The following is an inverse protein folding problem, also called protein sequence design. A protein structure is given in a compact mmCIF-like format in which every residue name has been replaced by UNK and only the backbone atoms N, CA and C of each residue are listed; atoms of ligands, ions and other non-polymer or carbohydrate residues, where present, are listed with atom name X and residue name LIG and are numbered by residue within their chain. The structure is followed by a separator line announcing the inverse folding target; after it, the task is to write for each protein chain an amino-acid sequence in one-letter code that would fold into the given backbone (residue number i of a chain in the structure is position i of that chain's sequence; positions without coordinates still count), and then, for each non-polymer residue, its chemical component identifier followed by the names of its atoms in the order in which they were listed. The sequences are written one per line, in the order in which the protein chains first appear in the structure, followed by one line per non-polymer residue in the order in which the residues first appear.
data_IF_309656391407
#
_entry.id   IF_309656391407
#
_cell.length_a   1.000
_cell.length_b   1.000
_cell.length_c   1.000
_cell.angle_alpha   90.00
_cell.angle_beta   90.00
_cell.angle_gamma   90.00
#
_symmetry.space_group_name_H-M   'P 1'
#
loop_
_entity.id
_entity.type
_entity.pdbx_description
1 polymer ?
#
# COMPACT_ATOMS: atom_id res chain seq x y z
N UNK A 1 -29.85 41.79 13.70
CA UNK A 1 -30.02 40.60 12.81
C UNK A 1 -28.26 40.31 12.40
N UNK A 2 -27.66 39.91 13.43
CA UNK A 2 -26.18 39.27 13.28
C UNK A 2 -25.64 38.40 14.04
N UNK A 3 -26.06 36.86 14.38
CA UNK A 3 -25.86 35.78 14.48
C UNK A 3 -25.96 34.25 14.39
N UNK A 4 -25.97 34.16 13.23
CA UNK A 4 -26.35 32.98 12.38
C UNK A 4 -25.16 32.76 11.55
N UNK A 5 -23.95 33.16 11.41
CA UNK A 5 -22.95 33.10 10.96
C UNK A 5 -21.69 32.45 11.50
N UNK A 6 -21.42 31.91 12.66
CA UNK A 6 -20.71 30.97 13.36
C UNK A 6 -20.99 29.91 13.52
N UNK A 7 -22.17 28.97 12.95
CA UNK A 7 -22.09 27.37 13.22
C UNK A 7 -22.02 26.53 11.37
N UNK A 8 -21.55 27.58 10.71
CA UNK A 8 -21.10 26.75 9.41
C UNK A 8 -20.10 26.38 9.36
N UNK A 9 -18.81 26.75 10.16
CA UNK A 9 -17.41 26.71 10.36
C UNK A 9 -16.54 25.42 11.28
N UNK A 10 -17.92 25.28 12.05
CA UNK A 10 -17.52 24.00 12.72
C UNK A 10 -17.46 22.66 11.99
N UNK A 11 -18.77 22.74 11.11
CA UNK A 11 -18.86 21.72 10.72
C UNK A 11 -18.19 21.27 8.94
N UNK A 12 -17.48 22.39 8.90
CA UNK A 12 -16.39 22.59 7.87
C UNK A 12 -14.97 21.72 8.17
N UNK A 13 -14.45 21.61 9.24
CA UNK A 13 -13.21 21.40 10.14
C UNK A 13 -13.49 20.08 10.72
N UNK A 14 -14.56 19.53 11.07
CA UNK A 14 -14.72 17.71 11.07
C UNK A 14 -14.70 17.25 9.94
N UNK A 15 -14.90 17.53 9.05
CA UNK A 15 -15.00 16.53 7.30
C UNK A 15 -13.78 16.83 6.87
N UNK A 16 -12.91 17.83 7.88
CA UNK A 16 -11.41 17.55 7.26
C UNK A 16 -10.81 16.75 7.91
N UNK A 17 -10.41 16.78 9.26
CA UNK A 17 -9.96 15.96 10.01
C UNK A 17 -10.85 14.20 10.01
N UNK A 18 -11.80 13.84 9.18
CA UNK A 18 -12.29 12.52 9.03
C UNK A 18 -11.40 11.98 7.78
N UNK A 19 -11.26 12.74 6.68
CA UNK A 19 -10.82 12.28 5.77
C UNK A 19 -9.21 11.98 5.73
N UNK A 20 -8.31 12.81 6.61
CA UNK A 20 -7.16 13.09 7.17
C UNK A 20 -6.87 11.45 7.62
N UNK A 21 -7.67 11.17 8.69
CA UNK A 21 -7.40 9.95 9.87
C UNK A 21 -7.95 8.77 8.87
N UNK A 22 -8.86 8.72 7.72
CA UNK A 22 -9.26 7.25 7.21
C UNK A 22 -8.44 6.95 6.20
N UNK A 23 -7.58 8.01 5.75
CA UNK A 23 -6.46 7.97 4.58
C UNK A 23 -4.94 7.48 5.29
N UNK A 24 -4.41 7.57 6.42
CA UNK A 24 -3.67 7.59 7.00
C UNK A 24 -3.65 6.04 7.51
N UNK A 25 -5.05 5.78 8.08
CA UNK A 25 -5.02 4.44 8.58
C UNK A 25 -5.21 3.69 7.37
N UNK A 26 -5.76 3.68 6.41
CA UNK A 26 -5.74 2.59 4.93
C UNK A 26 -4.10 2.48 4.80
N UNK A 27 -3.27 3.80 4.37
CA UNK A 27 -2.22 3.90 4.29
C UNK A 27 -1.47 2.83 4.98
N UNK A 28 -1.76 3.13 6.36
CA UNK A 28 -0.79 2.17 7.44
C UNK A 28 -1.46 0.49 7.44
N UNK A 29 -2.75 0.47 6.85
CA UNK A 29 -3.17 -1.24 7.12
C UNK A 29 -2.81 -1.87 5.42
N UNK A 30 -2.25 -0.87 4.35
CA UNK A 30 -1.99 -1.66 2.99
C UNK A 30 -0.27 -2.05 3.11
N UNK A 31 0.16 -0.74 3.68
CA UNK A 31 1.55 -0.82 4.22
C UNK A 31 2.43 -2.14 4.79
N UNK A 32 1.35 -2.03 6.00
CA UNK A 32 1.70 -3.53 6.36
C UNK A 32 1.04 -5.08 5.97
N UNK A 33 0.17 -4.72 5.44
CA UNK A 33 -0.19 -6.13 4.02
C UNK A 33 0.87 -6.12 2.82
N UNK A 34 1.93 -4.93 2.28
CA UNK A 34 2.57 -5.26 1.60
C UNK A 34 4.24 -5.66 2.27
N UNK A 35 4.41 -5.28 3.98
CA UNK A 35 5.58 -5.91 4.44
C UNK A 35 5.14 -7.51 4.42
N UNK A 36 4.15 -8.07 5.01
CA UNK A 36 3.49 -9.00 5.31
C UNK A 36 3.71 -9.81 3.84
N UNK A 37 2.95 -9.60 2.51
CA UNK A 37 2.69 -10.73 1.69
C UNK A 37 3.75 -10.22 0.57
N UNK A 38 4.87 -9.49 0.78
CA UNK A 38 6.03 -9.24 -0.04
C UNK A 38 7.45 -10.10 0.61
N UNK A 39 7.28 -10.45 1.80
CA UNK A 39 8.87 -10.94 2.70
C UNK A 39 8.89 -12.12 1.98
N UNK A 40 8.21 -13.02 0.87
CA UNK A 40 8.75 -13.62 0.08
C UNK A 40 9.72 -13.38 -1.21
N UNK A 41 9.07 -12.31 -1.52
CA UNK A 41 9.87 -11.84 -2.87
C UNK A 41 11.16 -11.13 -2.32
N UNK A 42 11.10 -10.11 -1.07
CA UNK A 42 12.49 -9.82 -0.82
C UNK A 42 13.14 -11.02 -0.24
N UNK A 43 12.98 -12.00 0.37
CA UNK A 43 13.84 -13.27 0.60
C UNK A 43 14.50 -13.37 -0.89
N UNK A 44 13.44 -13.87 -1.57
CA UNK A 44 13.88 -14.69 -3.12
C UNK A 44 14.83 -13.68 -3.90
N UNK A 45 14.25 -11.96 -3.67
CA UNK A 45 16.00 -11.41 -4.47
C UNK A 45 17.22 -11.66 -4.01
N UNK A 46 17.44 -11.56 -2.32
CA UNK A 46 18.36 -11.91 -1.68
C UNK A 46 19.40 -13.04 -2.43
N UNK A 47 18.40 -13.82 -2.31
CA UNK A 47 18.52 -15.45 -2.79
C UNK A 47 19.60 -15.42 -3.57
N UNK A 48 18.33 -14.28 -5.06
CA UNK A 48 18.88 -14.53 -6.41
C UNK A 48 20.43 -13.99 -6.49
N UNK A 49 21.15 -13.20 -5.66
CA UNK A 49 22.51 -12.33 -5.36
C UNK A 49 24.01 -13.67 -5.37
N UNK A 50 22.99 -14.82 -5.04
CA UNK A 50 23.86 -15.81 -4.21
C UNK A 50 23.61 -16.95 -5.46
N UNK A 51 22.73 -17.58 -5.75
CA UNK A 51 21.92 -18.46 -6.28
C UNK A 51 21.18 -18.26 -7.70
N UNK A 52 21.23 -18.26 -8.70
CA UNK A 52 21.18 -17.70 -9.84
C UNK A 52 19.97 -19.25 -10.71
N UNK A 53 20.24 -20.07 -10.13
CA UNK A 53 19.30 -21.45 -9.93
C UNK A 53 18.01 -20.66 -9.39
N UNK A 54 17.76 -20.05 -8.46
CA UNK A 54 16.40 -19.64 -7.48
C UNK A 54 15.65 -19.21 -8.52
N UNK A 55 15.91 -18.50 -9.82
CA UNK A 55 15.35 -17.60 -10.60
C UNK A 55 13.94 -18.66 -11.16
N UNK A 56 14.24 -19.49 -11.14
CA UNK A 56 12.85 -20.82 -11.81
C UNK A 56 11.79 -20.91 -10.59
N UNK A 57 12.14 -19.82 -9.13
CA UNK A 57 11.00 -19.88 -8.26
C UNK A 57 10.43 -18.79 -8.54
N UNK A 58 10.79 -18.09 -9.20
CA UNK A 58 10.00 -16.42 -9.41
C UNK A 58 8.16 -16.51 -10.11
N UNK A 59 8.18 -17.57 -10.86
CA UNK A 59 6.66 -17.62 -10.68
C UNK A 59 6.28 -17.90 -9.92
N UNK A 60 6.53 -19.04 -8.89
CA UNK A 60 5.67 -19.46 -7.52
C UNK A 60 5.95 -18.43 -6.98
N UNK A 61 6.77 -17.31 -6.61
CA UNK A 61 7.08 -15.88 -5.58
C UNK A 61 5.96 -15.65 -5.84
N UNK A 62 5.83 -14.98 -7.57
CA UNK A 62 5.05 -14.02 -7.74
C UNK A 62 3.21 -14.62 -7.69
N UNK A 63 2.89 -15.57 -7.59
CA UNK A 63 2.01 -16.31 -7.00
C UNK A 63 1.66 -16.33 -5.80
N UNK A 64 2.45 -16.38 -4.73
CA UNK A 64 2.15 -16.21 -2.96
C UNK A 64 2.43 -14.62 -3.35
N UNK A 65 2.50 -14.13 -4.46
CA UNK A 65 2.51 -12.36 -3.57
C UNK A 65 0.88 -12.23 -3.83
N UNK A 66 0.64 -13.01 -5.05
CA UNK A 66 -0.85 -12.61 -6.07
C UNK A 66 -2.35 -12.70 -5.04
N UNK A 67 -1.73 -14.71 -4.49
CA UNK A 67 -2.73 -14.84 -3.62
C UNK A 67 -2.93 -14.16 -2.29
N UNK A 68 -1.51 -13.99 -1.68
CA UNK A 68 -1.79 -13.11 -0.19
C UNK A 68 -2.41 -11.31 -0.46
N UNK A 69 -2.32 -10.63 -1.59
CA UNK A 69 -2.63 -9.49 -1.95
C UNK A 69 -4.52 -9.73 -2.75
N UNK A 70 -4.35 -10.86 -2.94
CA UNK A 70 -6.29 -11.31 -3.90
C UNK A 70 -6.63 -10.52 -2.89
N UNK A 71 -6.96 -10.80 -1.12
CA UNK A 71 -8.00 -10.26 -0.54
C UNK A 71 -7.99 -9.11 0.10
N UNK A 72 -7.15 -7.84 -0.63
CA UNK A 72 -7.17 -6.65 -0.88
C UNK A 72 -7.48 -5.62 -2.02
N UNK A 73 -7.58 -6.85 -2.90
CA UNK A 73 -7.82 -6.36 -4.36
C UNK A 73 -9.39 -6.23 -4.20
N UNK A 74 -9.88 -4.38 -4.91
CA UNK A 74 -11.40 -3.93 -4.51
C UNK A 74 -10.71 -3.26 -2.98
N UNK A 75 -10.50 -3.75 -2.03
CA UNK A 75 -10.34 -2.58 -1.05
C UNK A 75 -10.08 -1.44 -1.26
N UNK A 76 -9.04 -0.80 -2.04
CA UNK A 76 -8.11 0.41 -2.31
C UNK A 76 -8.50 0.69 -3.90
N UNK A 77 -9.54 0.10 -4.75
CA UNK A 77 -9.52 0.69 -5.88
C UNK A 77 -9.77 1.89 -6.21
N UNK A 78 -10.62 2.92 -5.46
CA UNK A 78 -9.93 4.25 -5.56
C UNK A 78 -9.87 5.36 -4.94
N UNK A 79 -8.26 4.25 -4.96
CA UNK A 79 -7.41 5.33 -4.37
C UNK A 79 -5.79 4.81 -5.22
N UNK A 80 -6.47 4.17 -6.65
CA UNK A 80 -5.40 3.14 -7.53
C UNK A 80 -4.67 4.23 -8.08
N UNK A 81 -5.56 5.71 -8.56
CA UNK A 81 -5.12 7.17 -8.85
C UNK A 81 -4.15 8.16 -8.30
N UNK A 82 -4.56 7.72 -6.50
CA UNK A 82 -3.73 8.68 -5.55
C UNK A 82 -2.58 8.47 -5.36
N UNK A 83 -1.88 9.90 -5.95
CA UNK A 83 -0.35 10.09 -6.06
C UNK A 83 0.14 10.07 -4.75
N UNK A 84 -0.32 10.51 -3.83
CA UNK A 84 -0.09 10.92 -2.35
C UNK A 84 -0.67 9.87 -1.74
N UNK A 85 -1.48 8.71 -1.55
CA UNK A 85 -1.85 7.90 -0.85
C UNK A 85 -0.76 6.57 -1.07
N UNK A 86 -0.19 6.56 -2.09
CA UNK A 86 0.80 5.67 -2.85
C UNK A 86 2.22 6.04 -2.27
N UNK A 87 2.53 6.99 -2.18
CA UNK A 87 3.60 8.12 -1.89
C UNK A 87 3.52 7.57 -0.18
N UNK A 88 2.72 7.86 0.48
CA UNK A 88 2.52 7.95 2.36
C UNK A 88 2.50 6.22 2.52
N UNK A 89 1.94 5.40 1.66
CA UNK A 89 2.06 3.78 1.96
C UNK A 89 3.60 3.85 1.40
N UNK A 90 4.51 3.90 0.57
CA UNK A 90 5.88 3.93 0.18
C UNK A 90 6.75 4.26 1.41
N UNK A 91 6.27 5.29 1.89
CA UNK A 91 7.24 6.00 3.32
C UNK A 91 7.23 5.39 4.12
N UNK A 92 5.99 4.51 4.85
CA UNK A 92 5.78 3.53 5.78
C UNK A 92 6.30 2.51 5.43
N UNK A 93 6.38 1.70 4.15
CA UNK A 93 6.90 0.54 3.87
C UNK A 93 8.41 0.81 3.73
N UNK A 94 8.84 1.64 3.51
CA UNK A 94 10.68 2.31 3.53
C UNK A 94 11.31 2.27 4.96
N UNK A 95 10.09 2.63 5.95
CA UNK A 95 10.67 2.41 7.45
C UNK A 95 10.52 1.09 8.18
N UNK A 96 9.24 0.79 7.50
CA UNK A 96 8.75 -0.86 8.12
C UNK A 96 9.42 -1.96 7.75
N UNK A 97 9.62 -1.94 6.67
CA UNK A 97 10.30 -3.26 5.33
C UNK A 97 11.46 -2.50 4.54
N UNK A 98 12.34 -2.04 4.51
CA UNK A 98 13.29 -1.48 3.80
C UNK A 98 13.79 -2.37 2.35
N UNK A 99 13.79 -3.67 2.76
CA UNK A 99 14.00 -4.41 1.80
C UNK A 99 13.24 -4.79 0.20
N UNK A 100 11.80 -4.15 0.72
CA UNK A 100 10.41 -4.39 -0.23
C UNK A 100 10.38 -2.53 -1.34
N UNK A 101 11.21 -1.82 -0.55
CA UNK A 101 11.20 -0.44 -1.41
C UNK A 101 11.17 -0.71 -2.65
N UNK A 102 12.16 -1.47 -3.29
CA UNK A 102 12.29 -1.73 -4.76
C UNK A 102 11.60 -2.39 -5.56
N UNK A 103 10.59 -3.34 -4.50
CA UNK A 103 9.60 -4.00 -5.17
C UNK A 103 7.71 -3.57 -4.85
N UNK A 104 7.93 -2.24 -4.69
CA UNK A 104 6.48 -1.44 -4.16
C UNK A 104 5.85 -1.16 -5.68
N UNK A 105 6.83 -1.07 -6.84
CA UNK A 105 5.71 -0.82 -7.85
C UNK A 105 5.38 -1.77 -8.40
N UNK A 106 5.60 -3.07 -8.16
CA UNK A 106 5.38 -4.55 -8.24
C UNK A 106 4.17 -4.75 -7.96
N UNK A 107 4.34 -4.76 -5.95
CA UNK A 107 3.23 -5.02 -5.39
C UNK A 107 2.03 -3.76 -5.68
N UNK A 108 2.11 -3.03 -6.15
CA UNK A 108 1.31 -1.94 -7.23
C UNK A 108 0.52 -2.81 -7.78
N UNK A 109 1.36 -2.60 -8.75
CA UNK A 109 0.80 -3.26 -10.17
C UNK A 109 0.08 -4.69 -9.83
N UNK A 110 0.17 -5.52 -8.42
CA UNK A 110 -0.43 -6.67 -8.58
C UNK A 110 -1.80 -6.40 -7.74
N UNK A 111 -1.49 -5.24 -7.04
CA UNK A 111 -3.09 -4.77 -6.23
C UNK A 111 -3.85 -4.44 -7.11
N UNK A 112 -3.40 -3.82 -8.41
CA UNK A 112 -4.09 -2.84 -9.24
C UNK A 112 -4.54 -2.88 -10.55
N UNK A 113 -3.82 -3.82 -10.89
CA UNK A 113 -3.52 -3.80 -12.70
C UNK A 113 -3.79 -5.94 -12.82
N UNK A 114 -3.46 -6.27 -11.89
CA UNK A 114 -3.99 -7.81 -11.37
C UNK A 114 -5.06 -8.32 -12.33
N UNK A 115 -6.08 -7.74 -13.75
CA UNK A 115 -6.61 -8.31 -14.28
C UNK A 115 -6.68 -9.76 -15.20
#
# INVERSE_FOLDING_TARGET
MIFLRKSIYICSICLLLFNSCTTQHDADELAATFCACGEPLAKWKKELDFHYEKLSEGTAIKKKVEDCLASEKGKYNERKNDMEFRKQVAELVNESCPDLVQSLPALFTILYDGE
#
